data_IF_777107011581
#
_entry.id   IF_777107011581
#
_cell.length_a   1.000
_cell.length_b   1.000
_cell.length_c   1.000
_cell.angle_alpha   90.00
_cell.angle_beta   90.00
_cell.angle_gamma   90.00
#
_symmetry.space_group_name_H-M   'P 1'
#
loop_
_entity.id
_entity.type
_entity.pdbx_description
1 polymer ?
#
# COMPACT_ATOMS: atom_id res chain seq x y z
N UNK A 1 -18.14 2.66 0.76
CA UNK A 1 -16.81 2.58 -0.47
C UNK A 1 -15.45 1.54 -0.06
N UNK A 2 -15.28 1.56 1.15
CA UNK A 2 -14.18 0.74 1.42
C UNK A 2 -14.75 -0.85 1.35
N UNK A 3 -16.01 -1.05 2.22
CA UNK A 3 -16.42 -2.92 1.82
C UNK A 3 -16.15 -3.29 0.67
N UNK A 4 -16.68 -2.49 -0.09
CA UNK A 4 -16.74 -3.32 -1.41
C UNK A 4 -15.16 -3.22 -2.37
N UNK A 5 -14.40 -2.40 -1.99
CA UNK A 5 -12.89 -2.66 -2.43
C UNK A 5 -12.27 -3.98 -1.62
N UNK A 6 -12.84 -3.66 -0.28
CA UNK A 6 -12.45 -4.80 0.49
C UNK A 6 -12.74 -6.45 -0.06
N UNK A 7 -13.75 -6.13 -0.29
CA UNK A 7 -14.33 -7.49 -0.52
C UNK A 7 -13.88 -8.14 -2.29
N UNK A 8 -13.49 -6.75 -3.08
CA UNK A 8 -13.00 -7.64 -4.59
C UNK A 8 -11.69 -7.61 -4.34
N UNK A 9 -11.23 -7.27 -3.30
CA UNK A 9 -9.91 -7.66 -2.73
C UNK A 9 -9.32 -9.25 -2.41
N UNK A 10 -10.29 -9.25 -1.61
CA UNK A 10 -10.56 -11.12 -0.95
C UNK A 10 -10.98 -12.26 -1.87
N UNK A 11 -11.85 -11.35 -2.98
CA UNK A 11 -12.12 -12.63 -3.81
C UNK A 11 -10.98 -12.73 -4.88
N UNK A 12 -10.24 -11.76 -5.62
CA UNK A 12 -9.26 -11.75 -6.26
C UNK A 12 -7.81 -12.86 -5.73
N UNK A 13 -7.66 -12.45 -4.14
CA UNK A 13 -6.70 -12.97 -3.54
C UNK A 13 -7.02 -14.56 -3.35
N UNK A 14 -8.28 -14.88 -2.91
CA UNK A 14 -9.00 -16.45 -2.96
C UNK A 14 -9.02 -16.79 -4.08
N UNK A 15 -8.83 -16.33 -5.32
CA UNK A 15 -9.05 -16.91 -6.89
C UNK A 15 -7.46 -17.24 -7.18
N UNK A 16 -6.74 -15.75 -6.80
CA UNK A 16 -4.81 -16.83 -7.17
C UNK A 16 -4.36 -17.20 -5.91
N UNK A 17 -4.92 -17.46 -4.63
CA UNK A 17 -4.45 -18.01 -3.89
C UNK A 17 -5.76 -19.39 -3.44
N UNK A 18 -5.62 -20.62 -4.41
CA UNK A 18 -6.72 -21.62 -3.96
C UNK A 18 -6.43 -22.34 -2.41
N UNK A 19 -5.52 -22.24 -2.07
CA UNK A 19 -4.99 -23.38 -0.97
C UNK A 19 -4.71 -22.41 0.06
N UNK A 20 -5.01 -21.32 0.20
CA UNK A 20 -5.25 -20.44 1.36
C UNK A 20 -6.48 -20.79 1.95
N UNK A 21 -6.18 -21.92 2.75
CA UNK A 21 -7.10 -22.27 3.90
C UNK A 21 -7.50 -21.31 5.19
N UNK A 22 -8.35 -20.75 4.63
CA UNK A 22 -9.41 -19.97 5.58
C UNK A 22 -10.46 -21.32 6.34
N UNK A 23 -9.77 -21.68 7.07
CA UNK A 23 -10.74 -23.00 7.94
C UNK A 23 -11.76 -21.96 8.45
N UNK A 24 -12.94 -22.14 8.06
CA UNK A 24 -13.39 -23.68 8.67
C UNK A 24 -12.98 -24.63 7.52
N UNK A 25 -12.86 -26.11 8.10
CA UNK A 25 -13.09 -27.20 7.58
C UNK A 25 -11.99 -27.86 7.28
N UNK A 26 -10.82 -28.83 7.93
CA UNK A 26 -10.35 -29.64 7.66
C UNK A 26 -9.80 -30.68 6.90
N UNK A 27 -8.54 -30.59 6.11
CA UNK A 27 -8.09 -32.22 5.99
C UNK A 27 -6.94 -31.69 4.62
N UNK A 28 -5.58 -31.84 5.36
CA UNK A 28 -4.26 -32.50 4.57
C UNK A 28 -4.54 -33.53 3.58
N UNK A 29 -4.11 -33.73 2.63
CA UNK A 29 -2.52 -34.03 2.51
C UNK A 29 -1.51 -33.05 1.75
N UNK A 30 -0.30 -33.23 1.73
CA UNK A 30 0.40 -32.03 1.12
C UNK A 30 0.57 -32.69 -0.58
N UNK A 31 0.50 -31.29 -1.14
CA UNK A 31 1.21 -31.11 -1.89
C UNK A 31 1.54 -29.87 -2.33
N UNK A 32 2.97 -29.50 -2.68
CA UNK A 32 3.67 -28.08 -3.00
C UNK A 32 3.35 -27.66 -4.45
N UNK A 33 2.52 -26.23 -4.63
CA UNK A 33 2.95 -25.56 -5.69
C UNK A 33 3.49 -23.94 -5.25
N UNK A 34 4.67 -23.91 -5.27
CA UNK A 34 5.15 -22.44 -4.39
C UNK A 34 4.86 -21.33 -4.90
N UNK A 35 3.62 -20.64 -3.28
CA UNK A 35 3.73 -19.19 -3.35
C UNK A 35 4.63 -18.57 -2.47
N UNK A 36 5.29 -17.28 -2.59
CA UNK A 36 5.83 -17.35 -1.77
C UNK A 36 5.71 -16.53 -0.39
N UNK A 37 4.18 -16.70 -0.10
CA UNK A 37 4.05 -16.54 1.37
C UNK A 37 3.75 -17.53 1.99
N UNK A 38 3.47 -16.82 3.56
CA UNK A 38 2.90 -17.92 4.60
C UNK A 38 1.47 -17.66 4.64
N UNK A 39 1.33 -18.83 5.67
CA UNK A 39 -0.22 -18.80 5.99
C UNK A 39 -0.27 -17.40 6.74
N UNK A 40 -1.70 -16.79 6.18
CA UNK A 40 -2.57 -15.52 6.79
C UNK A 40 -2.43 -15.72 8.54
N UNK A 41 -2.31 -15.01 8.92
CA UNK A 41 -2.36 -15.16 10.54
C UNK A 41 -3.36 -13.69 10.83
N UNK A 42 -4.66 -14.02 11.29
CA UNK A 42 -5.51 -12.67 11.49
C UNK A 42 -5.51 -12.87 12.97
N UNK A 43 -5.05 -11.39 13.52
CA UNK A 43 -5.50 -10.82 14.82
C UNK A 43 -6.50 -9.75 14.67
N UNK A 44 -6.82 -9.49 15.60
CA UNK A 44 -8.04 -8.16 15.74
C UNK A 44 -8.06 -6.92 14.91
N UNK A 45 -8.03 -6.65 14.12
CA UNK A 45 -7.44 -5.48 13.23
C UNK A 45 -6.75 -5.75 12.43
N UNK A 46 -5.76 -6.46 12.13
CA UNK A 46 -4.54 -6.99 11.10
C UNK A 46 -4.65 -8.41 10.93
N UNK A 47 -4.23 -8.10 9.41
CA UNK A 47 -3.79 -9.79 8.96
C UNK A 47 -2.45 -9.47 8.57
N UNK A 48 -1.69 -10.62 8.93
CA UNK A 48 -0.77 -10.78 8.61
C UNK A 48 -0.15 -11.84 7.66
N UNK A 49 1.22 -11.94 6.95
CA UNK A 49 1.69 -13.25 6.31
C UNK A 49 3.07 -12.95 5.94
N UNK A 50 4.06 -13.44 5.90
CA UNK A 50 5.46 -13.54 5.82
C UNK A 50 5.77 -13.62 4.26
N UNK A 51 6.64 -13.08 3.51
CA UNK A 51 7.15 -13.36 2.20
C UNK A 51 8.67 -13.48 2.35
N UNK A 52 9.17 -14.54 2.35
CA UNK A 52 10.35 -15.20 2.75
C UNK A 52 10.55 -14.45 4.34
N UNK A 53 11.83 -13.82 4.73
CA UNK A 53 12.16 -12.49 5.22
C UNK A 53 10.97 -11.60 5.50
N UNK A 54 10.21 -11.08 4.58
CA UNK A 54 9.58 -9.84 4.96
C UNK A 54 8.47 -10.01 5.40
N UNK A 55 7.69 -9.10 6.51
CA UNK A 55 6.50 -9.34 7.26
C UNK A 55 5.57 -8.22 6.08
N UNK A 56 4.29 -8.93 5.68
CA UNK A 56 3.42 -8.38 4.85
C UNK A 56 2.22 -8.14 6.03
N UNK A 57 1.93 -6.78 6.43
CA UNK A 57 0.71 -6.65 7.36
C UNK A 57 -0.40 -5.52 6.73
N UNK A 58 -1.63 -6.02 6.85
CA UNK A 58 -3.08 -5.46 6.39
C UNK A 58 -3.49 -4.72 7.57
N UNK A 59 -4.36 -3.72 7.91
CA UNK A 59 -4.90 -2.92 9.27
C UNK A 59 -5.00 -2.11 8.09
N UNK A 60 -6.74 -1.56 9.27
CA UNK A 60 -7.32 -0.42 8.53
C UNK A 60 -7.02 0.86 9.73
N UNK A 61 -7.01 1.54 9.52
CA UNK A 61 -6.05 2.57 10.51
C UNK A 61 -6.01 4.40 9.58
N UNK A 62 -5.53 5.08 10.44
CA UNK A 62 -4.92 6.38 9.79
C UNK A 62 -3.49 6.49 9.98
N UNK A 63 -2.98 6.77 8.88
CA UNK A 63 -1.70 6.62 8.28
C UNK A 63 -0.85 7.55 8.56
N UNK A 64 -1.83 8.54 8.72
CA UNK A 64 -0.90 9.96 9.41
C UNK A 64 -0.18 9.65 10.68
N UNK A 65 -0.77 8.62 11.56
CA UNK A 65 -0.38 8.25 13.23
C UNK A 65 0.56 7.55 12.92
N UNK A 66 1.21 6.88 11.60
CA UNK A 66 1.84 5.50 11.99
C UNK A 66 3.26 6.50 11.94
N UNK A 67 4.24 4.69 12.86
CA UNK A 67 5.39 5.30 12.92
C UNK A 67 6.42 4.25 12.00
N UNK A 68 7.44 4.90 11.22
CA UNK A 68 7.61 3.88 10.23
C UNK A 68 8.54 4.67 10.02
N UNK A 69 9.80 4.14 8.59
CA UNK A 69 10.81 4.96 8.36
C UNK A 69 9.98 5.45 7.31
N UNK A 70 9.38 4.71 6.44
CA UNK A 70 8.63 5.13 5.06
C UNK A 70 7.53 5.38 5.18
N UNK A 71 6.39 6.51 4.47
CA UNK A 71 5.12 6.55 4.02
C UNK A 71 5.08 6.46 2.77
N UNK A 72 4.40 6.29 2.16
CA UNK A 72 3.84 6.05 0.79
C UNK A 72 3.08 6.71 0.18
N UNK A 73 2.84 7.94 -0.22
CA UNK A 73 1.77 8.74 -0.44
C UNK A 73 1.44 8.64 -2.30
N UNK A 74 0.24 8.15 -2.78
CA UNK A 74 -0.44 7.51 -3.89
C UNK A 74 -1.11 9.22 -4.20
N UNK A 75 0.00 9.37 -5.37
CA UNK A 75 -0.22 11.08 -6.06
C UNK A 75 -0.71 11.27 -7.50
N UNK A 76 -1.17 12.23 -8.29
CA UNK A 76 -1.10 12.61 -9.46
C UNK A 76 -0.38 13.30 -9.89
N UNK A 77 0.23 13.09 -11.32
CA UNK A 77 1.69 13.42 -11.91
C UNK A 77 2.68 14.71 -11.59
N UNK A 78 1.71 15.66 -10.94
CA UNK A 78 2.20 17.14 -10.71
C UNK A 78 2.51 17.11 -9.04
N UNK A 79 2.20 15.46 -8.37
CA UNK A 79 2.58 15.76 -6.78
C UNK A 79 1.62 16.98 -6.02
N UNK A 80 0.78 16.89 -6.40
CA UNK A 80 -0.31 18.30 -6.27
C UNK A 80 -1.90 17.50 -5.93
N UNK A 81 -1.79 16.26 -5.63
CA UNK A 81 -3.18 15.28 -5.00
C UNK A 81 -3.87 15.82 -3.60
N UNK A 82 -4.65 16.86 -3.83
CA UNK A 82 -5.01 17.20 -2.04
C UNK A 82 -6.72 16.45 -2.22
N UNK A 83 -6.76 15.23 -2.13
CA UNK A 83 -7.88 14.23 -1.83
C UNK A 83 -8.06 12.86 -1.44
N UNK A 84 -8.67 12.81 -0.53
CA UNK A 84 -8.78 11.10 0.05
C UNK A 84 -7.53 11.08 1.16
N UNK A 85 -6.93 9.96 1.18
CA UNK A 85 -5.73 10.07 1.83
C UNK A 85 -4.26 10.80 1.56
N UNK A 86 -4.33 11.04 0.50
CA UNK A 86 -3.55 11.85 -0.39
C UNK A 86 -3.79 13.24 0.40
N UNK A 87 -4.83 14.14 0.63
CA UNK A 87 -4.87 15.12 1.35
C UNK A 87 -4.15 14.90 2.88
N UNK A 88 -4.96 13.63 3.20
CA UNK A 88 -4.75 13.89 4.87
C UNK A 88 -3.22 13.57 5.20
N UNK A 89 -2.10 13.08 4.22
CA UNK A 89 -0.48 13.22 4.26
C UNK A 89 -0.19 14.49 3.99
N UNK A 90 -0.98 14.76 3.08
CA UNK A 90 0.10 16.64 2.51
C UNK A 90 -0.47 17.56 4.13
N UNK A 91 -1.78 17.29 4.48
CA UNK A 91 -1.81 18.12 5.51
C UNK A 91 -1.40 17.69 7.43
N UNK A 92 -0.97 16.49 7.55
CA UNK A 92 -0.29 16.69 8.64
C UNK A 92 1.38 16.64 8.43
N UNK A 93 1.65 16.75 7.07
CA UNK A 93 3.08 16.88 6.83
C UNK A 93 3.03 18.21 6.75
N UNK A 94 2.60 18.63 6.23
CA UNK A 94 2.59 20.91 6.55
C UNK A 94 3.41 20.98 5.20
N UNK A 95 2.87 22.43 4.76
CA UNK A 95 3.55 22.97 3.36
C UNK A 95 4.65 22.77 3.20
N UNK A 96 6.00 22.67 3.90
CA UNK A 96 7.15 22.24 3.66
C UNK A 96 7.28 21.21 2.84
N UNK A 97 6.83 20.19 2.70
CA UNK A 97 6.60 19.26 2.30
C UNK A 97 5.84 19.50 1.07
N UNK A 98 4.70 20.34 1.11
CA UNK A 98 3.94 20.66 -0.42
C UNK A 98 4.94 21.32 -1.35
N UNK A 99 5.77 22.12 -0.97
CA UNK A 99 6.78 23.28 -1.95
C UNK A 99 8.08 22.39 -2.01
N UNK A 100 8.28 21.15 -1.37
CA UNK A 100 9.07 20.15 -1.74
C UNK A 100 8.63 19.13 -2.99
N UNK A 101 7.35 18.66 -3.01
CA UNK A 101 6.40 18.26 -3.84
C UNK A 101 6.36 19.50 -5.25
N UNK A 102 6.44 20.17 -5.13
CA UNK A 102 6.50 21.16 -6.41
C UNK A 102 7.16 21.27 -7.01
N UNK A 103 8.57 21.72 -6.24
CA UNK A 103 10.51 21.71 -6.83
C UNK A 103 10.52 20.73 -6.97
N UNK A 104 10.17 19.18 -6.65
CA UNK A 104 10.61 17.83 -7.25
C UNK A 104 9.86 17.42 -8.57
N UNK A 105 8.70 17.58 -8.62
CA UNK A 105 7.71 17.30 -9.22
C UNK A 105 7.78 18.10 -10.78
N UNK A 106 8.45 19.37 -10.68
CA UNK A 106 8.78 20.01 -12.02
C UNK A 106 9.96 19.28 -12.43
N UNK A 107 11.04 18.86 -11.98
CA UNK A 107 12.13 18.48 -12.52
C UNK A 107 11.53 17.10 -13.22
N UNK A 108 12.39 16.40 -13.95
CA UNK A 108 12.25 15.12 -14.84
C UNK A 108 12.64 14.16 -13.68
N UNK A 109 11.06 13.18 -13.27
CA UNK A 109 11.47 12.49 -12.73
C UNK A 109 11.02 10.80 -13.05
N UNK A 110 10.93 9.78 -12.41
CA UNK A 110 10.63 8.69 -13.04
C UNK A 110 8.92 8.40 -12.26
N UNK A 111 8.29 9.26 -12.52
CA UNK A 111 6.83 9.10 -11.91
C UNK A 111 6.83 8.46 -10.74
N UNK A 112 7.90 9.32 -9.68
CA UNK A 112 7.92 8.99 -7.83
C UNK A 112 8.98 10.24 -7.43
N UNK A 113 8.78 11.01 -6.32
CA UNK A 113 9.28 11.39 -5.84
C UNK A 113 9.64 11.14 -4.35
N UNK A 114 11.51 11.75 -3.83
CA UNK A 114 11.42 11.45 -1.97
C UNK A 114 11.07 12.81 -1.75
N UNK A 115 10.60 13.07 -0.61
CA UNK A 115 10.42 14.51 0.10
C UNK A 115 10.88 14.49 1.75
N UNK A 116 10.86 15.19 2.62
CA UNK A 116 11.36 15.45 4.22
C UNK A 116 9.93 14.70 4.90
N UNK A 117 9.98 14.14 5.87
CA UNK A 117 8.98 13.63 6.27
C UNK A 117 7.43 14.54 7.22
N UNK A 118 8.22 16.20 7.00
CA UNK A 118 7.59 17.21 7.70
C UNK A 118 6.72 16.78 8.89
N UNK A 119 5.97 17.05 9.12
CA UNK A 119 5.56 16.89 11.19
C UNK A 119 4.95 15.38 11.30
N UNK A 120 5.06 13.90 9.68
CA UNK A 120 4.90 12.80 10.29
C UNK A 120 5.79 12.25 11.14
N UNK A 121 5.52 10.94 11.84
CA UNK A 121 6.59 10.33 12.32
C UNK A 121 6.94 9.56 11.45
N UNK A 122 7.53 10.06 10.16
CA UNK A 122 8.68 8.78 9.30
C UNK A 122 9.59 9.69 9.16
N UNK A 123 10.78 9.00 8.60
CA UNK A 123 11.88 9.43 8.12
C UNK A 123 11.86 9.78 6.87
N UNK A 124 11.00 9.36 5.83
CA UNK A 124 10.99 10.31 4.24
C UNK A 124 9.35 9.61 3.91
N UNK A 125 8.95 10.83 3.02
CA UNK A 125 7.69 10.40 1.88
C UNK A 125 7.87 9.95 0.57
N UNK A 126 7.78 8.92 0.22
CA UNK A 126 7.28 8.41 -1.08
C UNK A 126 6.27 8.81 -1.81
N UNK A 127 6.39 10.06 -2.74
CA UNK A 127 4.89 10.32 -3.80
C UNK A 127 5.28 9.13 -4.95
N UNK A 128 4.42 8.63 -4.94
CA UNK A 128 3.66 7.56 -6.10
C UNK A 128 3.06 7.95 -7.24
N UNK A 129 3.01 8.24 -8.64
CA UNK A 129 2.00 8.40 -9.74
C UNK A 129 1.16 7.18 -9.54
N UNK A 130 0.05 7.17 -9.01
CA UNK A 130 -0.54 5.90 -9.13
C UNK A 130 -1.47 5.51 -10.71
N UNK A 131 -0.81 4.12 -11.31
CA UNK A 131 -1.89 4.11 -12.05
C UNK A 131 -3.01 3.35 -11.86
N UNK A 132 -4.29 4.36 -12.77
CA UNK A 132 -5.65 3.40 -12.68
C UNK A 132 -5.89 3.13 -13.91
N UNK A 133 -5.66 3.10 -15.20
CA UNK A 133 -5.97 2.52 -16.19
C UNK A 133 -5.48 0.80 -16.38
N UNK A 134 -6.64 -0.21 -16.05
CA UNK A 134 -6.22 -1.53 -16.25
C UNK A 134 -5.09 -1.82 -17.48
N UNK A 135 -5.35 -1.20 -18.76
CA UNK A 135 -4.42 -1.66 -19.80
C UNK A 135 -3.57 -1.01 -19.44
N UNK A 136 -2.88 0.07 -19.10
CA UNK A 136 -1.58 0.09 -18.47
C UNK A 136 -0.80 -0.74 -17.59
N UNK A 137 -1.57 -0.72 -16.29
CA UNK A 137 -1.22 -2.20 -15.46
C UNK A 137 -1.08 -3.35 -15.79
N UNK A 138 -1.61 -3.88 -16.83
CA UNK A 138 -1.75 -5.11 -17.41
C UNK A 138 -0.29 -5.49 -18.35
N UNK A 139 0.18 -4.18 -18.72
CA UNK A 139 1.34 -4.02 -19.76
C UNK A 139 2.61 -3.90 -18.86
N UNK A 140 2.75 -3.80 -17.38
CA UNK A 140 3.88 -3.52 -16.27
C UNK A 140 3.91 -5.03 -15.16
N UNK A 141 3.19 -5.57 -15.02
CA UNK A 141 2.13 -6.82 -14.54
C UNK A 141 2.56 -7.83 -15.28
#
# INVERSE_FOLDING_TARGET
KDAQTIQEFIKEFMQKFPNASGGLVSKSPSQSTAGSFSKVVSTSGMQEAKMGNVTVQVSSGDITKETTDVIVNSSNEDFSLKSGVSKAILDAAGAAVEVECQNLGSQTNPGMIMTQPGNLKCKKILHLVGQTDPVKINRVV
#
